data_IF_460644046487
#
_entry.id   IF_460644046487
#
_cell.length_a   1.000
_cell.length_b   1.000
_cell.length_c   1.000
_cell.angle_alpha   90.00
_cell.angle_beta   90.00
_cell.angle_gamma   90.00
#
_symmetry.space_group_name_H-M   'P 1'
#
loop_
_entity.id
_entity.type
_entity.pdbx_description
1 polymer ?
#
# COMPACT_ATOMS: atom_id res chain seq x y z
N UNK A 1 11.82 37.74 -18.49
CA UNK A 1 11.21 35.99 -18.43
C UNK A 1 11.12 35.93 -17.56
N UNK A 2 10.07 35.54 -17.03
CA UNK A 2 9.25 34.91 -15.60
C UNK A 2 9.40 33.09 -16.04
N UNK A 3 10.15 32.40 -15.23
CA UNK A 3 9.99 31.24 -15.13
C UNK A 3 8.68 31.10 -14.53
N UNK A 4 8.18 30.12 -15.11
CA UNK A 4 6.85 29.31 -14.80
C UNK A 4 7.29 28.45 -13.83
N UNK A 5 6.33 28.63 -12.57
CA UNK A 5 6.62 28.16 -10.95
C UNK A 5 6.69 26.78 -11.83
N UNK A 6 7.50 25.78 -11.00
CA UNK A 6 7.65 24.35 -11.50
C UNK A 6 6.40 23.82 -10.76
N UNK A 7 5.46 23.23 -11.93
CA UNK A 7 4.17 22.59 -11.71
C UNK A 7 4.35 21.34 -11.61
N UNK A 8 3.79 21.60 -10.18
CA UNK A 8 3.75 19.65 -9.56
C UNK A 8 3.01 19.44 -9.93
N UNK A 9 3.42 18.53 -10.77
CA UNK A 9 2.11 17.29 -11.40
C UNK A 9 2.85 16.34 -10.55
N UNK A 10 1.93 16.27 -10.07
CA UNK A 10 1.59 13.95 -9.55
C UNK A 10 0.86 13.09 -10.57
N UNK A 11 2.28 12.43 -11.20
CA UNK A 11 1.75 11.47 -11.95
C UNK A 11 0.71 10.36 -10.81
N UNK A 12 -0.58 10.30 -11.41
CA UNK A 12 -1.27 9.21 -10.60
C UNK A 12 -1.28 7.87 -11.26
N UNK A 13 -1.07 7.91 -12.36
CA UNK A 13 -1.17 6.71 -13.09
C UNK A 13 0.42 5.88 -12.74
N UNK A 14 1.52 6.44 -12.54
CA UNK A 14 2.48 6.38 -11.89
C UNK A 14 2.41 5.80 -10.03
N UNK A 15 1.57 6.39 -9.32
CA UNK A 15 1.45 6.17 -8.07
C UNK A 15 0.34 4.59 -8.08
N UNK A 16 -0.62 4.57 -9.06
CA UNK A 16 -1.03 3.86 -8.77
C UNK A 16 -0.19 2.63 -9.35
N UNK A 17 0.52 2.15 -9.89
CA UNK A 17 1.11 1.13 -10.39
C UNK A 17 2.62 0.80 -8.84
N UNK A 18 2.83 2.24 -8.55
CA UNK A 18 3.54 1.95 -7.32
C UNK A 18 2.73 0.88 -6.26
N UNK A 19 1.30 1.40 -5.99
CA UNK A 19 0.78 1.30 -4.90
C UNK A 19 0.27 -0.29 -5.51
N UNK A 20 0.23 -0.78 -6.80
CA UNK A 20 -0.25 -1.97 -6.72
C UNK A 20 0.99 -2.49 -7.08
N UNK A 21 2.44 -2.48 -7.12
CA UNK A 21 3.38 -2.83 -7.22
C UNK A 21 3.74 -3.54 -5.44
N UNK A 22 3.46 -2.43 -4.36
CA UNK A 22 3.45 -2.56 -3.06
C UNK A 22 2.52 -3.17 -2.76
N UNK A 23 1.37 -3.70 -3.36
CA UNK A 23 0.73 -4.55 -2.50
C UNK A 23 0.76 -5.80 -2.61
N UNK A 24 1.21 -6.19 -3.98
CA UNK A 24 1.72 -7.34 -4.81
C UNK A 24 2.95 -7.74 -3.36
N UNK A 25 3.67 -7.16 -3.35
CA UNK A 25 4.78 -7.83 -2.20
C UNK A 25 4.50 -7.52 -0.98
N UNK A 26 3.57 -6.92 -0.59
CA UNK A 26 2.98 -7.32 0.63
C UNK A 26 2.14 -8.79 0.88
N UNK A 27 1.46 -8.84 0.08
CA UNK A 27 0.84 -9.82 -0.22
C UNK A 27 1.66 -11.12 -0.20
N UNK A 28 2.58 -10.88 -1.15
CA UNK A 28 3.87 -12.42 -1.51
C UNK A 28 4.45 -12.65 0.17
N UNK A 29 4.36 -11.66 1.07
CA UNK A 29 5.56 -11.52 2.27
C UNK A 29 4.44 -12.27 3.38
N UNK A 30 3.17 -11.99 3.32
CA UNK A 30 2.26 -12.23 4.20
C UNK A 30 2.20 -14.02 3.54
N UNK A 31 2.20 -14.65 2.46
CA UNK A 31 2.07 -16.18 1.67
C UNK A 31 3.18 -16.02 2.89
N UNK A 32 4.15 -15.45 2.65
CA UNK A 32 6.05 -16.56 3.42
C UNK A 32 5.70 -16.70 4.76
N UNK A 33 4.87 -15.75 5.66
CA UNK A 33 5.06 -15.65 6.53
C UNK A 33 4.13 -16.52 7.29
N UNK A 34 2.83 -16.79 6.74
CA UNK A 34 1.70 -17.80 7.32
C UNK A 34 2.40 -19.33 7.01
N UNK A 35 3.64 -19.66 5.88
CA UNK A 35 4.24 -20.97 5.60
C UNK A 35 5.30 -20.78 6.83
N UNK A 36 5.95 -20.06 6.79
CA UNK A 36 6.95 -19.98 7.99
C UNK A 36 6.33 -20.41 9.20
N UNK A 37 5.23 -19.70 9.87
CA UNK A 37 4.13 -19.94 11.10
C UNK A 37 3.83 -21.21 11.27
N UNK A 38 3.34 -21.89 10.04
CA UNK A 38 3.00 -23.46 9.94
C UNK A 38 4.28 -24.23 9.95
N UNK A 39 5.61 -23.73 10.01
CA UNK A 39 6.32 -25.14 10.08
C UNK A 39 7.04 -24.53 11.50
N UNK A 40 7.33 -23.45 12.19
CA UNK A 40 7.55 -23.14 13.15
C UNK A 40 5.73 -23.78 14.66
N UNK A 41 5.06 -23.60 13.97
CA UNK A 41 3.92 -24.70 14.81
C UNK A 41 4.41 -25.93 14.77
N UNK A 42 4.60 -26.51 13.49
CA UNK A 42 5.10 -28.11 13.98
C UNK A 42 5.82 -28.44 14.75
N UNK A 43 7.19 -26.81 15.04
CA UNK A 43 8.39 -27.55 15.74
C UNK A 43 8.46 -27.45 17.05
N UNK A 44 7.14 -26.47 17.60
CA UNK A 44 6.89 -26.11 19.08
C UNK A 44 6.27 -27.28 19.38
N UNK A 45 5.82 -28.41 19.13
CA UNK A 45 5.54 -30.05 19.49
C UNK A 45 6.67 -30.17 20.54
N UNK A 46 7.84 -30.27 20.53
CA UNK A 46 9.04 -30.70 21.25
C UNK A 46 10.14 -29.58 21.98
N UNK A 47 9.37 -28.27 21.35
CA UNK A 47 10.08 -26.67 21.45
C UNK A 47 9.56 -26.13 22.32
N UNK A 48 9.83 -25.92 23.53
CA UNK A 48 9.46 -25.22 24.91
C UNK A 48 10.32 -24.57 25.26
N UNK A 49 10.03 -23.56 26.40
CA UNK A 49 11.14 -22.48 27.44
C UNK A 49 10.96 -21.32 26.39
N UNK A 50 12.09 -20.67 27.01
CA UNK A 50 12.34 -19.08 27.28
C UNK A 50 12.60 -19.01 25.26
N UNK A 51 13.47 -19.49 24.64
CA UNK A 51 13.38 -19.03 23.22
C UNK A 51 11.98 -19.55 22.23
N UNK A 52 11.79 -20.29 22.61
CA UNK A 52 9.91 -20.52 22.10
C UNK A 52 9.16 -19.75 22.27
N UNK A 53 9.03 -19.31 23.87
CA UNK A 53 8.51 -18.13 23.85
C UNK A 53 8.78 -16.45 22.81
N UNK A 54 9.97 -16.47 23.16
CA UNK A 54 10.87 -15.27 22.28
C UNK A 54 9.93 -15.24 20.66
N UNK A 55 10.11 -16.78 20.47
CA UNK A 55 9.90 -16.79 18.82
C UNK A 55 8.19 -16.19 18.86
N UNK A 56 7.44 -16.98 19.46
CA UNK A 56 5.75 -16.55 19.46
C UNK A 56 5.86 -15.09 19.55
N UNK A 57 6.41 -14.40 20.24
CA UNK A 57 6.50 -12.68 20.67
C UNK A 57 7.07 -12.30 19.60
N UNK A 58 8.18 -12.59 18.76
CA UNK A 58 8.62 -12.05 17.41
C UNK A 58 7.64 -12.32 16.28
N UNK A 59 6.96 -13.91 16.42
CA UNK A 59 5.93 -13.61 15.29
C UNK A 59 4.52 -12.80 15.39
N UNK A 60 4.33 -12.53 16.45
CA UNK A 60 2.72 -12.04 16.52
C UNK A 60 3.27 -10.52 16.03
N UNK A 61 4.53 -9.97 16.61
CA UNK A 61 4.95 -8.71 15.95
C UNK A 61 4.90 -8.43 14.73
N UNK A 62 5.34 -9.29 13.64
CA UNK A 62 5.64 -9.29 12.56
C UNK A 62 4.19 -9.63 11.77
N UNK A 63 3.39 -10.13 12.71
CA UNK A 63 2.00 -10.34 11.81
C UNK A 63 1.40 -9.11 12.14
N UNK A 64 1.83 -8.22 13.36
CA UNK A 64 1.13 -6.73 13.31
C UNK A 64 1.70 -6.32 12.48
N UNK A 65 3.36 -6.24 12.22
CA UNK A 65 2.99 -5.01 11.22
C UNK A 65 2.97 -4.86 9.74
N UNK A 66 3.25 -6.69 9.44
CA UNK A 66 2.39 -6.89 8.37
C UNK A 66 0.82 -6.34 7.99
N UNK A 67 -0.03 -6.70 9.02
CA UNK A 67 -1.39 -5.92 9.39
C UNK A 67 -1.41 -4.44 8.83
N UNK A 68 -0.45 -3.75 9.63
CA UNK A 68 -0.73 -2.21 9.53
C UNK A 68 0.40 -1.93 8.04
N UNK A 69 1.56 -2.63 7.65
CA UNK A 69 2.13 -1.93 6.32
C UNK A 69 0.31 -2.15 5.39
N UNK A 70 -0.44 -3.58 5.18
CA UNK A 70 -1.09 -3.32 4.07
C UNK A 70 -2.29 -2.58 4.44
N UNK A 71 -2.94 -2.57 5.24
CA UNK A 71 -3.94 -1.63 5.58
C UNK A 71 -3.29 0.26 5.01
N UNK A 72 -2.41 0.19 5.72
CA UNK A 72 -1.56 1.72 4.47
C UNK A 72 -1.49 1.56 3.08
N UNK A 73 -1.14 0.89 2.47
CA UNK A 73 -1.04 0.48 1.63
C UNK A 73 -2.70 0.65 0.24
N UNK A 74 -3.35 -0.07 1.08
CA UNK A 74 -5.05 0.48 0.87
C UNK A 74 -5.61 1.63 1.22
N UNK A 75 -4.72 1.99 2.30
CA UNK A 75 -5.04 4.07 2.37
C UNK A 75 -4.62 4.15 1.67
N UNK A 76 -3.32 4.21 0.83
CA UNK A 76 -2.67 4.99 -0.17
C UNK A 76 -3.36 4.87 -1.62
N UNK A 77 -4.09 3.16 -1.94
CA UNK A 77 -4.87 3.41 -2.97
C UNK A 77 -5.80 3.95 -3.28
N UNK A 78 -6.95 3.77 -2.14
CA UNK A 78 -7.88 4.79 -1.81
C UNK A 78 -7.56 6.48 -2.28
N UNK A 79 -6.68 6.65 -1.50
CA UNK A 79 -6.76 8.66 -1.64
C UNK A 79 -5.94 8.73 -3.25
N UNK A 80 -5.05 7.90 -3.66
CA UNK A 80 -4.65 7.90 -5.27
C UNK A 80 -5.80 7.84 -5.85
N UNK A 81 -6.90 6.71 -6.15
CA UNK A 81 -8.51 6.74 -6.59
C UNK A 81 -8.82 8.31 -6.53
N UNK A 82 -9.30 8.67 -5.33
CA UNK A 82 -9.81 9.99 -4.93
C UNK A 82 -9.08 11.45 -6.02
N UNK A 83 -7.49 11.00 -5.94
CA UNK A 83 -7.56 11.75 -6.30
C UNK A 83 -7.50 12.00 -8.14
N UNK A 84 -7.53 10.90 -8.52
CA UNK A 84 -7.81 10.52 -10.22
C UNK A 84 -9.06 11.17 -10.29
N UNK A 85 -10.00 10.70 -9.98
CA UNK A 85 -11.40 11.16 -10.03
C UNK A 85 -11.35 12.61 -9.89
N UNK A 86 -10.82 13.20 -8.70
CA UNK A 86 -11.48 14.74 -8.57
C UNK A 86 -10.04 15.85 -9.73
N UNK A 87 -9.46 15.06 -10.16
CA UNK A 87 -8.70 15.68 -11.36
C UNK A 87 -9.68 15.69 -12.69
N UNK A 88 -9.58 14.12 -12.76
CA UNK A 88 -10.35 13.95 -14.46
C UNK A 88 -11.92 14.80 -14.19
N UNK A 89 -12.42 15.02 -12.76
CA UNK A 89 -13.63 15.81 -13.26
C UNK A 89 -13.74 17.22 -13.00
N UNK A 90 -12.53 17.57 -12.30
CA UNK A 90 -12.46 19.11 -12.88
C UNK A 90 -11.63 19.53 -13.93
N UNK A 91 -10.95 18.51 -14.68
CA UNK A 91 -10.68 18.87 -15.98
C UNK A 91 -11.79 19.03 -16.94
N UNK A 92 -12.78 18.05 -17.06
CA UNK A 92 -13.63 17.88 -17.27
C UNK A 92 -14.82 18.91 -17.72
N UNK A 93 -15.26 19.31 -16.70
CA UNK A 93 -15.30 20.59 -16.32
C UNK A 93 -15.43 22.03 -16.63
N UNK A 94 -13.84 21.78 -16.75
CA UNK A 94 -13.40 23.08 -17.22
C UNK A 94 -13.41 23.29 -19.34
N UNK A 95 -13.24 22.13 -19.57
CA UNK A 95 -13.35 22.27 -20.49
C UNK A 95 -15.01 21.89 -21.69
N UNK A 96 -16.04 21.42 -20.75
CA UNK A 96 -17.35 21.72 -21.10
C UNK A 96 -17.89 23.68 -20.88
N UNK A 97 -16.78 24.23 -19.73
CA UNK A 97 -16.91 25.26 -19.49
C UNK A 97 -16.45 26.47 -20.55
N UNK A 98 -15.40 25.96 -20.85
CA UNK A 98 -15.21 26.52 -22.51
C UNK A 98 -15.51 26.13 -23.78
N UNK A 99 -15.97 24.67 -24.03
CA UNK A 99 -16.89 24.71 -25.00
C UNK A 99 -18.51 25.54 -25.38
N UNK A 100 -19.07 25.67 -23.86
CA UNK A 100 -19.69 26.80 -23.93
C UNK A 100 -19.30 28.02 -24.36
N UNK A 101 -18.25 28.95 -24.24
CA UNK A 101 -17.82 30.46 -24.46
C UNK A 101 -17.40 30.29 -25.56
N UNK A 102 -17.28 29.59 -26.55
CA UNK A 102 -16.76 29.64 -28.27
C UNK A 102 -17.98 28.90 -28.86
#
# INVERSE_FOLDING_TARGET
>A
MTAAPDRFTVDLDRLEQVVDRMAAGASELESLLADLGARVRVLHASWDGAAAAAQLDAQHRWEAGFREMHAGLLRMRAAGGRAHQGYAAAVAANVAMWDQLV
#
